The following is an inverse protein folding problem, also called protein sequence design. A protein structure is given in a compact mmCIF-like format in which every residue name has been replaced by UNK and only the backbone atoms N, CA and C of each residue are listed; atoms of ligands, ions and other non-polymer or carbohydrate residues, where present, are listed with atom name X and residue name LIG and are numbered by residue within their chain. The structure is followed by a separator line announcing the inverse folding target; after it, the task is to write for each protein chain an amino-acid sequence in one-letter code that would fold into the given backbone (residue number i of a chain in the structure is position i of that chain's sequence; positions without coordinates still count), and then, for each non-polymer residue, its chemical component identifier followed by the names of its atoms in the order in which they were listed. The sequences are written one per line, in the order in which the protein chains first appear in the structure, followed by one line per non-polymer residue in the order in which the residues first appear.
data_IF_224460015140
#
_entry.id   IF_224460015140
#
_cell.length_a   1.000
_cell.length_b   1.000
_cell.length_c   1.000
_cell.angle_alpha   90.00
_cell.angle_beta   90.00
_cell.angle_gamma   90.00
#
_symmetry.space_group_name_H-M   'P 1'
#
loop_
_entity.id
_entity.type
_entity.pdbx_description
1 polymer ?
#
# COMPACT_ATOMS: atom_id res chain seq x y z
N UNK A 1 33.95 2.30 -7.06
CA UNK A 1 32.72 2.34 -7.82
C UNK A 1 32.02 0.91 -8.21
N UNK A 2 33.16 0.01 -8.40
CA UNK A 2 32.74 -1.10 -8.85
C UNK A 2 31.92 -1.87 -7.68
N UNK A 3 32.54 -1.60 -6.19
CA UNK A 3 32.42 -2.33 -5.07
C UNK A 3 30.60 -1.97 -4.80
N UNK A 4 30.57 -0.41 -4.83
CA UNK A 4 29.33 -0.12 -4.72
C UNK A 4 28.40 -0.54 -5.55
N UNK A 5 28.89 -0.64 -6.71
CA UNK A 5 27.70 -1.52 -7.77
C UNK A 5 27.32 -2.93 -7.56
N UNK A 6 28.37 -4.09 -7.01
CA UNK A 6 28.48 -5.11 -6.39
C UNK A 6 27.28 -5.15 -5.05
N UNK A 7 26.80 -3.94 -4.27
CA UNK A 7 26.52 -4.11 -3.45
C UNK A 7 24.87 -3.81 -3.40
N UNK A 8 24.68 -3.05 -4.59
CA UNK A 8 23.48 -2.36 -5.10
C UNK A 8 22.18 -3.78 -4.58
N UNK A 9 22.39 -4.94 -5.71
CA UNK A 9 21.47 -6.20 -5.70
C UNK A 9 21.44 -6.99 -4.15
N UNK A 10 22.19 -6.71 -2.94
CA UNK A 10 22.32 -6.96 -1.90
C UNK A 10 21.20 -5.85 -1.40
N UNK A 11 21.46 -4.61 -1.27
CA UNK A 11 20.44 -3.48 -0.86
C UNK A 11 19.15 -3.79 -1.19
N UNK A 12 19.15 -3.80 -2.70
CA UNK A 12 18.00 -3.83 -3.64
C UNK A 12 17.00 -5.36 -2.97
N UNK A 13 17.58 -6.45 -2.98
CA UNK A 13 17.28 -7.78 -2.39
C UNK A 13 17.02 -7.23 -0.80
N UNK A 14 17.46 -6.95 -0.02
CA UNK A 14 16.97 -6.41 1.48
C UNK A 14 16.03 -5.84 1.73
N UNK A 15 16.32 -4.54 0.60
CA UNK A 15 14.79 -3.55 0.53
C UNK A 15 13.16 -4.48 -0.26
N UNK A 16 13.37 -5.34 -0.87
CA UNK A 16 12.32 -6.17 -1.13
C UNK A 16 11.70 -6.82 0.10
N UNK A 17 12.90 -7.65 0.80
CA UNK A 17 12.00 -8.49 1.25
C UNK A 17 11.60 -7.04 2.91
N UNK A 18 12.20 -6.54 2.75
CA UNK A 18 11.65 -5.23 3.70
C UNK A 18 10.30 -4.66 3.22
N UNK A 19 9.81 -4.64 2.35
CA UNK A 19 8.88 -4.09 1.46
C UNK A 19 7.40 -5.50 1.84
N UNK A 20 7.89 -6.66 1.22
CA UNK A 20 7.29 -7.72 1.83
C UNK A 20 6.37 -7.97 2.87
N UNK A 21 7.62 -7.99 4.21
CA UNK A 21 7.01 -8.12 5.46
C UNK A 21 6.59 -7.01 5.62
N UNK A 22 6.89 -5.90 5.08
CA UNK A 22 5.91 -4.16 5.66
C UNK A 22 4.55 -4.52 5.16
N UNK A 23 3.90 -5.08 4.16
CA UNK A 23 2.99 -5.47 3.02
C UNK A 23 2.47 -6.30 3.96
N UNK A 24 2.72 -7.67 4.36
CA UNK A 24 2.47 -8.49 4.89
C UNK A 24 1.81 -7.95 6.47
N UNK A 25 2.44 -7.38 7.08
CA UNK A 25 2.22 -6.50 8.05
C UNK A 25 0.84 -5.62 7.88
N UNK A 26 0.78 -4.49 7.15
CA UNK A 26 -0.31 -4.06 7.23
C UNK A 26 -1.75 -4.66 6.93
N UNK A 27 -1.67 -5.87 5.60
CA UNK A 27 -2.27 -7.02 5.47
C UNK A 27 -3.12 -7.37 7.11
N UNK A 28 -2.76 -7.54 8.01
CA UNK A 28 -2.88 -8.20 9.14
C UNK A 28 -3.50 -7.30 9.98
N UNK A 29 -2.59 -6.04 10.20
CA UNK A 29 -3.08 -4.78 10.71
C UNK A 29 -4.46 -4.60 10.25
N UNK A 30 -4.97 -4.43 9.08
CA UNK A 30 -6.47 -4.00 8.83
C UNK A 30 -7.38 -5.69 8.78
N UNK A 31 -6.84 -6.67 8.95
CA UNK A 31 -7.60 -8.09 9.61
C UNK A 31 -7.73 -7.82 10.34
N UNK A 32 -7.34 -7.64 11.41
CA UNK A 32 -7.70 -7.17 12.73
C UNK A 32 -8.44 -5.84 13.88
N UNK A 33 -8.37 -4.77 12.52
CA UNK A 33 -9.17 -3.86 12.19
C UNK A 33 -10.40 -3.61 11.74
N UNK A 34 -10.72 -4.43 11.00
CA UNK A 34 -12.00 -5.27 10.51
C UNK A 34 -12.61 -6.08 11.30
N UNK A 35 -12.12 -6.92 12.30
CA UNK A 35 -12.45 -7.76 13.44
C UNK A 35 -12.86 -7.30 14.41
N UNK A 36 -12.27 -6.17 14.96
CA UNK A 36 -12.90 -4.83 15.93
C UNK A 36 -13.89 -4.49 15.71
N UNK A 37 -13.81 -3.94 14.35
CA UNK A 37 -15.12 -3.38 13.86
C UNK A 37 -16.33 -3.84 13.94
N UNK A 38 -16.63 -5.36 13.61
CA UNK A 38 -17.29 -6.04 13.90
C UNK A 38 -18.13 -6.34 15.02
N UNK A 39 -16.87 -6.38 15.92
CA UNK A 39 -16.84 -6.50 17.38
C UNK A 39 -17.45 -5.57 18.25
N UNK A 40 -16.91 -4.08 18.16
CA UNK A 40 -18.01 -3.20 18.65
C UNK A 40 -19.11 -3.15 17.91
N UNK A 41 -19.40 -3.63 16.99
CA UNK A 41 -21.06 -3.56 16.25
C UNK A 41 -21.81 -4.56 16.79
N UNK A 42 -21.13 -5.48 17.11
CA UNK A 42 -22.13 -6.41 17.67
C UNK A 42 -21.87 -7.10 19.07
N UNK A 43 -21.58 -6.14 19.58
CA UNK A 43 -21.32 -6.06 21.26
C UNK A 43 -21.97 -6.63 22.27
N UNK A 44 -22.97 -6.04 21.60
CA UNK A 44 -24.82 -6.65 22.45
C UNK A 44 -24.89 -7.49 22.71
N UNK A 45 -24.90 -8.73 21.54
CA UNK A 45 -24.94 -10.20 21.26
C UNK A 45 -24.23 -10.95 21.93
N UNK A 46 -22.65 -10.50 21.89
CA UNK A 46 -21.56 -10.94 23.00
C UNK A 46 -21.65 -10.77 24.25
N UNK A 47 -21.81 -10.09 24.21
CA UNK A 47 -22.41 -9.55 26.03
C UNK A 47 -23.60 -10.56 26.45
N UNK A 48 -24.48 -10.03 25.75
CA UNK A 48 -25.75 -11.41 26.27
C UNK A 48 -25.79 -13.02 25.97
N UNK A 49 -24.59 -13.36 25.22
CA UNK A 49 -23.88 -14.42 25.10
C UNK A 49 -22.85 -15.23 26.04
N UNK A 50 -22.45 -13.91 26.70
CA UNK A 50 -20.87 -14.35 27.54
C UNK A 50 -19.77 -14.46 26.62
N UNK A 51 -19.86 -14.58 25.19
CA UNK A 51 -18.81 -14.53 24.37
C UNK A 51 -17.00 -14.00 24.65
N UNK A 52 -17.21 -13.41 25.48
CA UNK A 52 -16.02 -12.00 25.56
C UNK A 52 -14.75 -12.63 25.74
N UNK A 53 -14.96 -14.15 26.33
CA UNK A 53 -13.20 -14.46 26.27
C UNK A 53 -13.04 -15.33 24.95
N UNK A 54 -14.15 -15.66 24.23
CA UNK A 54 -13.29 -16.09 23.06
C UNK A 54 -13.20 -14.72 22.00
N UNK A 55 -14.22 -14.06 21.82
CA UNK A 55 -13.53 -13.25 21.24
C UNK A 55 -12.52 -13.01 21.21
N UNK A 56 -11.82 -12.55 22.48
CA UNK A 56 -10.62 -11.80 23.07
C UNK A 56 -9.16 -12.80 22.81
N UNK A 57 -9.85 -14.16 22.82
CA UNK A 57 -9.06 -14.83 22.41
C UNK A 57 -8.46 -14.70 21.32
N UNK A 58 -9.88 -14.90 20.16
CA UNK A 58 -9.44 -14.55 18.93
C UNK A 58 -8.63 -13.55 18.67
N UNK A 59 -9.48 -12.36 18.80
CA UNK A 59 -8.29 -10.92 18.71
C UNK A 59 -6.93 -11.36 18.66
N UNK A 60 -6.58 -12.09 20.09
CA UNK A 60 -5.04 -12.07 20.93
C UNK A 60 -4.19 -12.99 19.63
N UNK A 61 -5.03 -13.97 19.05
CA UNK A 61 -4.55 -15.14 18.12
C UNK A 61 -4.27 -13.78 16.39
N UNK A 62 -5.03 -12.79 16.29
CA UNK A 62 -4.71 -11.66 15.16
C UNK A 62 -3.46 -10.72 15.70
N UNK A 63 -3.40 -10.51 16.92
CA UNK A 63 -2.13 -9.46 17.32
C UNK A 63 -1.17 -10.64 17.36
N UNK A 64 -1.27 -11.81 17.62
CA UNK A 64 0.06 -12.45 18.05
C UNK A 64 0.68 -12.35 16.20
N UNK A 65 0.13 -13.01 15.02
CA UNK A 65 0.29 -12.66 13.56
C UNK A 65 0.73 -11.74 13.40
N UNK A 66 0.04 -10.57 13.39
CA UNK A 66 0.85 -9.04 13.14
C UNK A 66 2.05 -8.56 13.94
N UNK A 67 2.22 -9.01 15.42
CA UNK A 67 3.56 -8.70 16.15
C UNK A 67 4.27 -9.67 15.15
N UNK A 68 4.17 -10.98 15.19
CA UNK A 68 5.15 -11.86 14.33
C UNK A 68 5.71 -10.91 12.90
N UNK A 69 5.27 -10.22 12.15
CA UNK A 69 5.37 -9.49 10.48
C UNK A 69 5.97 -8.43 11.23
N UNK A 70 5.38 -7.77 11.82
CA UNK A 70 6.21 -6.39 12.80
C UNK A 70 7.38 -6.87 13.04
N UNK A 71 7.63 -7.85 13.92
CA UNK A 71 8.97 -7.83 13.65
C UNK A 71 10.04 -8.21 13.29
N UNK A 72 9.53 -9.46 12.25
CA UNK A 72 10.25 -9.64 11.00
C UNK A 72 10.39 -8.29 10.46
N UNK A 73 9.58 -7.56 9.93
CA UNK A 73 9.96 -6.36 9.10
C UNK A 73 10.97 -5.35 10.29
N UNK A 74 11.04 -5.28 11.37
CA UNK A 74 11.64 -4.54 12.08
C UNK A 74 13.50 -5.39 11.97
N UNK A 75 13.53 -6.86 11.64
CA UNK A 75 14.55 -7.50 12.07
C UNK A 75 15.41 -6.91 10.64
N UNK A 76 14.52 -7.24 9.42
CA UNK A 76 14.76 -6.85 8.26
C UNK A 76 15.41 -5.37 7.79
N UNK A 77 14.73 -4.70 8.90
CA UNK A 77 14.89 -2.93 9.34
C UNK A 77 16.26 -2.89 9.94
N UNK A 78 16.79 -3.48 10.55
CA UNK A 78 17.64 -3.58 11.66
C UNK A 78 18.97 -4.07 10.52
N UNK A 79 18.76 -4.97 9.99
CA UNK A 79 19.89 -6.02 9.25
C UNK A 79 20.25 -4.81 8.23
N UNK A 80 19.14 -4.06 7.74
CA UNK A 80 19.31 -3.19 6.37
C UNK A 80 20.08 -2.16 7.05
N UNK A 81 19.91 -1.27 8.06
CA UNK A 81 20.94 -0.20 8.71
C UNK A 81 22.15 -0.41 9.51
N UNK A 82 22.03 -1.96 9.70
CA UNK A 82 23.77 -2.34 9.97
C UNK A 82 24.76 -2.65 9.12
N UNK A 83 24.19 -3.22 8.15
CA UNK A 83 24.73 -3.36 6.40
C UNK A 83 25.36 -1.96 6.07
N UNK A 84 24.58 -1.25 5.71
CA UNK A 84 24.70 0.00 5.44
C UNK A 84 26.00 0.83 6.43
N UNK A 85 25.73 0.76 7.72
CA UNK A 85 27.19 1.46 8.35
C UNK A 85 28.42 0.73 8.56
N UNK A 86 28.54 -0.28 8.04
CA UNK A 86 29.66 -1.26 7.66
C UNK A 86 30.15 -1.27 6.40
N UNK A 87 29.32 -1.47 5.29
CA UNK A 87 29.63 -1.21 3.99
C UNK A 87 30.68 -0.37 3.28
N UNK A 88 30.06 1.35 3.65
CA UNK A 88 31.34 2.51 3.44
C UNK A 88 32.40 1.96 4.32
N UNK A 89 32.55 1.95 5.45
CA UNK A 89 33.94 1.83 5.70
C UNK A 89 34.90 0.81 4.87
N UNK A 90 33.95 -0.15 4.75
CA UNK A 90 35.19 -1.31 4.06
C UNK A 90 35.53 -0.93 2.33
N UNK A 91 34.83 -0.73 1.52
CA UNK A 91 35.13 0.59 0.36
C UNK A 91 35.74 1.16 0.84
N UNK A 92 35.96 1.99 1.82
CA UNK A 92 36.94 3.32 1.77
C UNK A 92 38.22 2.20 2.15
N UNK A 93 38.26 1.24 2.64
CA UNK A 93 39.48 0.56 3.25
C UNK A 93 40.34 0.38 1.88
N UNK A 94 39.17 -0.71 1.06
CA UNK A 94 39.28 -1.26 0.06
C UNK A 94 40.08 -0.26 -1.21
N UNK A 95 39.70 0.46 -1.01
CA UNK A 95 40.17 1.86 -1.95
C UNK A 95 41.07 2.51 -1.90
N UNK A 96 41.33 2.45 -0.44
CA UNK A 96 43.03 3.67 0.23
C UNK A 96 43.75 2.30 -0.01
N UNK A 97 43.82 0.87 0.15
CA UNK A 97 44.90 -0.43 0.05
C UNK A 97 45.22 -0.37 -1.43
N UNK A 98 44.03 -0.20 -2.36
CA UNK A 98 44.71 -0.34 -3.61
C UNK A 98 44.62 0.99 -4.14
N UNK A 99 45.08 2.48 -3.52
CA UNK A 99 45.54 3.42 -3.65
C UNK A 99 47.34 3.48 -3.84
N UNK A 100 47.25 3.06 -2.34
CA UNK A 100 48.60 2.86 -1.80
C UNK A 100 49.90 1.97 -2.54
N UNK A 101 48.98 1.10 -3.49
CA UNK A 101 49.89 -0.01 -4.20
C UNK A 101 50.26 0.97 -5.44
N UNK A 102 49.97 1.77 -5.64
CA UNK A 102 50.12 2.27 -7.16
C UNK A 102 50.73 3.76 -6.60
N UNK A 103 49.69 4.54 -5.59
CA UNK A 103 50.88 5.52 -5.31
C UNK A 103 51.22 6.02 -3.86
N UNK A 104 51.90 7.49 -3.35
CA UNK A 104 51.94 7.65 -1.94
C UNK A 104 50.57 8.10 -1.43
N UNK A 105 50.49 7.75 -0.34
CA UNK A 105 49.27 8.40 0.19
C UNK A 105 49.60 9.73 1.11
N UNK A 106 48.96 10.97 0.61
CA UNK A 106 48.43 12.02 1.08
C UNK A 106 47.20 12.25 1.89
N UNK A 107 47.21 12.80 3.04
CA UNK A 107 45.97 12.96 3.92
C UNK A 107 44.88 14.07 3.25
N UNK A 108 45.31 14.90 2.65
CA UNK A 108 44.62 15.62 1.44
C UNK A 108 43.63 15.03 0.82
N UNK A 109 44.14 14.12 -0.48
CA UNK A 109 43.09 12.76 -0.99
C UNK A 109 42.47 11.80 -0.19
N UNK A 110 42.25 11.82 0.98
CA UNK A 110 42.35 10.63 1.64
C UNK A 110 40.67 11.52 2.49
N UNK A 111 41.21 12.83 2.89
CA UNK A 111 39.82 12.97 4.00
C UNK A 111 38.62 13.82 2.33
N UNK A 112 39.58 14.04 1.47
CA UNK A 112 38.13 14.16 0.06
C UNK A 112 37.86 13.03 -0.40
N UNK A 113 38.18 11.98 -0.10
CA UNK A 113 37.92 10.39 -0.59
C UNK A 113 36.31 9.85 0.44
N UNK A 114 36.72 10.24 1.29
CA UNK A 114 35.44 9.85 2.80
C UNK A 114 34.43 10.72 2.64
N UNK A 115 34.93 12.35 2.23
CA UNK A 115 33.68 13.17 2.14
C UNK A 115 33.04 12.88 0.84
N UNK A 116 33.59 12.63 -0.56
CA UNK A 116 33.22 12.24 -1.57
C UNK A 116 32.23 10.87 -1.39
N UNK A 117 32.52 9.96 -0.53
CA UNK A 117 32.04 8.81 -0.39
C UNK A 117 30.47 9.06 -0.14
N UNK A 118 30.52 9.78 1.38
CA UNK A 118 29.75 9.53 1.96
C UNK A 118 28.64 10.53 1.66
N UNK A 119 28.86 11.23 0.48
CA UNK A 119 27.75 12.06 -0.32
C UNK A 119 26.98 10.98 -1.31
N UNK A 120 27.89 9.66 -2.21
CA UNK A 120 27.59 9.04 -2.67
C UNK A 120 26.78 7.82 -1.73
N UNK A 121 27.11 7.37 -1.16
CA UNK A 121 26.16 6.92 0.16
C UNK A 121 24.70 7.08 0.18
N UNK A 122 24.76 8.42 0.35
CA UNK A 122 23.21 8.86 0.34
C UNK A 122 22.39 8.91 -0.77
N UNK A 123 22.97 9.08 -2.06
CA UNK A 123 22.65 9.75 -3.33
C UNK A 123 22.23 8.08 -4.06
N UNK A 124 23.11 6.82 -3.95
CA UNK A 124 22.96 5.78 -4.37
C UNK A 124 22.52 4.70 -3.60
N UNK A 125 22.70 4.72 -2.35
CA UNK A 125 21.95 3.63 -1.73
C UNK A 125 20.58 3.93 -1.20
N UNK A 126 20.28 5.28 -0.56
CA UNK A 126 19.01 5.62 -0.17
C UNK A 126 18.09 6.30 -1.25
N UNK A 127 18.68 7.73 -2.08
CA UNK A 127 18.20 8.18 -2.58
C UNK A 127 16.97 7.34 -4.68
N UNK A 128 17.86 6.85 -4.90
CA UNK A 128 17.96 6.09 -6.06
C UNK A 128 16.68 4.83 -5.86
N UNK A 129 16.95 3.88 -5.13
CA UNK A 129 16.37 2.93 -4.76
C UNK A 129 15.01 3.67 -4.21
N UNK A 130 14.76 4.70 -3.43
CA UNK A 130 13.70 5.50 -2.85
C UNK A 130 12.60 6.08 -4.30
N UNK A 131 13.28 6.65 -5.14
CA UNK A 131 13.15 7.01 -6.48
C UNK A 131 12.39 6.11 -7.42
N UNK A 132 13.14 5.15 -7.48
CA UNK A 132 12.16 3.95 -8.20
C UNK A 132 10.92 3.12 -7.71
N UNK A 133 11.16 3.59 -6.35
CA UNK A 133 9.74 2.92 -5.51
C UNK A 133 8.66 4.01 -6.17
N UNK A 134 8.72 5.28 -5.95
CA UNK A 134 8.02 6.07 -6.06
C UNK A 134 7.58 5.99 -7.46
N UNK A 135 8.76 5.74 -8.66
CA UNK A 135 8.26 5.12 -10.13
C UNK A 135 7.15 4.26 -10.06
N UNK A 136 7.40 3.67 -9.85
CA UNK A 136 6.34 2.57 -9.45
C UNK A 136 5.05 2.47 -8.87
N UNK A 137 4.89 3.45 -8.16
CA UNK A 137 3.77 3.50 -6.36
C UNK A 137 3.03 4.42 -7.80
N UNK A 138 3.73 5.82 -8.10
CA UNK A 138 3.05 6.42 -9.40
C UNK A 138 2.29 6.21 -10.31
N UNK A 139 3.23 5.40 -11.51
CA UNK A 139 2.62 4.36 -12.46
C UNK A 139 1.12 3.22 -12.19
N UNK A 140 1.44 2.85 -10.66
CA UNK A 140 0.39 1.93 -11.03
C UNK A 140 -1.31 2.74 -10.08
N UNK A 141 -0.79 4.25 -9.79
CA UNK A 141 -1.46 5.16 -9.01
C UNK A 141 -2.20 5.74 -10.19
N UNK A 142 -1.31 6.19 -11.66
CA UNK A 142 -2.23 6.73 -12.59
C UNK A 142 -2.67 5.86 -13.83
N UNK A 143 -2.50 4.30 -13.35
CA UNK A 143 -3.55 3.42 -13.76
C UNK A 143 -4.77 3.19 -13.62
N UNK A 144 -4.59 3.42 -12.17
CA UNK A 144 -5.86 3.20 -11.22
C UNK A 144 -7.14 4.68 -11.95
N UNK A 145 -6.50 5.61 -11.71
CA UNK A 145 -6.90 7.10 -12.18
C UNK A 145 -7.39 6.99 -13.21
N UNK A 146 -6.48 6.51 -14.56
CA UNK A 146 -7.09 6.53 -16.14
C UNK A 146 -8.30 5.39 -16.20
N UNK A 147 -8.21 3.98 -15.36
CA UNK A 147 -9.46 3.14 -15.43
C UNK A 147 -10.36 3.92 -14.65
N UNK A 148 -10.43 4.38 -13.76
CA UNK A 148 -11.56 5.14 -13.24
C UNK A 148 -12.12 6.41 -14.07
N UNK A 149 -11.13 7.46 -14.63
CA UNK A 149 -11.83 8.21 -15.55
C UNK A 149 -12.18 7.81 -16.72
N UNK A 150 -12.32 6.33 -17.21
CA UNK A 150 -12.25 5.78 -18.54
C UNK A 150 -13.51 4.97 -18.08
N UNK A 151 -14.40 4.80 -16.82
CA UNK A 151 -15.56 4.08 -16.73
C UNK A 151 -16.84 4.74 -17.44
N UNK A 152 -17.60 4.06 -18.02
CA UNK A 152 -18.78 4.53 -18.18
C UNK A 152 -19.83 5.22 -17.44
N UNK A 153 -19.70 6.54 -17.70
CA UNK A 153 -20.65 7.93 -17.04
C UNK A 153 -22.45 6.81 -17.63
N UNK A 154 -23.21 7.38 -16.60
CA UNK A 154 -24.34 6.82 -16.64
C UNK A 154 -24.96 8.14 -17.60
N UNK A 155 -25.47 8.20 -18.81
CA UNK A 155 -26.32 9.00 -19.10
C UNK A 155 -27.49 9.18 -18.43
N UNK A 156 -27.80 10.28 -17.91
CA UNK A 156 -28.92 11.39 -17.29
C UNK A 156 -29.52 11.58 -18.40
N UNK A 157 -30.88 10.81 -19.23
CA UNK A 157 -31.59 11.77 -20.52
C UNK A 157 -32.24 12.57 -19.24
N UNK A 158 -31.84 14.17 -19.83
CA UNK A 158 -32.36 15.14 -19.05
C UNK A 158 -34.28 14.94 -18.59
N UNK A 159 -34.82 14.78 -18.18
CA UNK A 159 -36.10 14.80 -17.92
C UNK A 159 -36.73 16.12 -18.72
N UNK A 160 -37.40 16.01 -19.87
CA UNK A 160 -38.53 16.96 -20.02
C UNK A 160 -39.85 16.65 -19.11
N UNK A 161 -39.77 18.38 -18.72
CA UNK A 161 -41.16 18.67 -18.12
C UNK A 161 -41.82 17.98 -19.45
N UNK A 162 -42.76 17.09 -18.93
CA UNK A 162 -43.95 16.70 -20.07
C UNK A 162 -45.47 17.34 -18.91
N UNK A 163 -46.42 18.06 -19.83
CA UNK A 163 -47.18 18.68 -18.96
C UNK A 163 -48.32 17.68 -18.93
N UNK A 164 -47.79 16.75 -18.71
CA UNK A 164 -49.09 15.15 -18.56
C UNK A 164 -50.10 15.00 -17.33
N UNK A 165 -51.17 14.93 -16.75
CA UNK A 165 -52.19 14.75 -15.80
C UNK A 165 -51.42 14.21 -14.93
N UNK A 166 -50.61 13.16 -15.33
CA UNK A 166 -49.83 11.90 -14.66
C UNK A 166 -48.73 12.23 -13.82
N UNK A 167 -48.40 12.01 -12.72
CA UNK A 167 -47.26 11.90 -12.08
C UNK A 167 -46.54 11.35 -12.10
N UNK A 168 -46.41 9.87 -11.74
CA UNK A 168 -45.21 9.00 -12.59
C UNK A 168 -45.96 7.58 -13.18
N UNK A 169 -45.36 7.60 -14.51
CA UNK A 169 -45.62 6.15 -15.28
C UNK A 169 -44.74 5.77 -15.69
N UNK A 170 -44.73 4.34 -15.30
CA UNK A 170 -43.65 3.37 -15.41
C UNK A 170 -44.52 2.58 -16.46
N UNK A 171 -43.88 1.80 -17.49
CA UNK A 171 -44.06 1.08 -18.49
C UNK A 171 -43.10 0.13 -18.97
N UNK A 172 -43.46 -1.29 -18.72
CA UNK A 172 -42.24 -2.18 -18.96
C UNK A 172 -41.14 -1.83 -18.61
N UNK A 173 -40.83 -1.91 -17.44
CA UNK A 173 -39.41 -0.68 -16.36
C UNK A 173 -39.00 -2.05 -16.24
N UNK A 174 -37.35 -2.24 -16.68
CA UNK A 174 -36.76 -3.16 -16.64
C UNK A 174 -34.96 -2.32 -15.77
N UNK A 175 -34.52 -2.81 -14.79
CA UNK A 175 -33.91 -2.48 -13.99
C UNK A 175 -32.78 -3.35 -13.22
N UNK A 176 -31.46 -2.67 -13.35
CA UNK A 176 -30.40 -4.43 -12.60
C UNK A 176 -29.37 -3.21 -11.75
N UNK A 177 -28.82 -3.87 -11.29
CA UNK A 177 -27.72 -3.16 -10.72
C UNK A 177 -25.77 -4.00 -11.02
N UNK A 178 -26.65 -5.06 -11.43
CA UNK A 178 -25.22 -6.01 -11.82
C UNK A 178 -25.09 -6.63 -13.48
N UNK A 179 -25.47 -7.29 -13.36
CA UNK A 179 -25.94 -8.24 -14.58
C UNK A 179 -27.23 -9.01 -14.72
N UNK A 180 -27.83 -9.34 -13.59
CA UNK A 180 -29.29 -10.06 -13.79
C UNK A 180 -30.21 -8.79 -13.39
N UNK A 181 -31.46 -8.58 -14.15
CA UNK A 181 -32.61 -7.98 -14.42
C UNK A 181 -33.12 -8.21 -12.64
N UNK A 182 -33.02 -7.40 -11.81
CA UNK A 182 -33.41 -7.39 -10.55
C UNK A 182 -35.22 -7.03 -10.28
N UNK A 183 -35.39 -6.20 -11.12
CA UNK A 183 -37.00 -5.14 -11.57
C UNK A 183 -37.08 -6.23 -12.89
N UNK A 184 -38.64 -6.13 -13.48
CA UNK A 184 -38.69 -7.06 -14.69
C UNK A 184 -40.51 -6.77 -14.94
N UNK A 185 -40.29 -6.67 -16.13
CA UNK A 185 -41.77 -5.76 -16.52
C UNK A 185 -42.69 -5.09 -15.55
N UNK A 186 -42.04 -4.09 -15.02
CA UNK A 186 -42.71 -3.14 -13.94
C UNK A 186 -43.79 -2.45 -14.53
N UNK A 187 -45.14 -2.47 -14.41
CA UNK A 187 -46.02 -0.90 -14.67
C UNK A 187 -46.31 -0.24 -13.85
N UNK A 188 -46.37 0.78 -13.56
CA UNK A 188 -47.03 1.38 -12.71
C UNK A 188 -47.19 2.69 -12.86
N UNK A 189 -48.57 3.21 -12.50
CA UNK A 189 -48.89 4.53 -12.76
C UNK A 189 -49.54 5.34 -11.56
N UNK A 190 -49.37 6.54 -11.07
CA UNK A 190 -49.45 7.00 -10.08
C UNK A 190 -49.76 8.60 -10.42
N UNK A 191 -51.11 8.98 -10.06
CA UNK A 191 -52.27 10.35 -10.35
C UNK A 191 -51.50 11.14 -9.26
N UNK A 192 -51.57 12.65 -9.18
CA UNK A 192 -51.26 13.40 -8.97
C UNK A 192 -51.93 13.82 -7.71
N UNK A 193 -51.86 13.60 -6.50
CA UNK A 193 -52.22 13.41 -5.47
C UNK A 193 -52.75 12.19 -4.61
N UNK A 194 -52.50 11.20 -4.86
CA UNK A 194 -53.25 9.86 -4.37
C UNK A 194 -51.27 9.15 -3.58
N UNK A 195 -51.92 8.67 -2.32
CA UNK A 195 -51.18 7.98 -1.44
C UNK A 195 -51.15 6.18 -2.15
N UNK A 196 -49.52 6.24 -2.36
CA UNK A 196 -48.82 5.21 -2.73
C UNK A 196 -48.23 3.94 -2.40
#
# INVERSE_FOLDING_TARGET
VLLLILFLPAYYWLGNLASKYRSKAAMRTDARVCYMNEVILGIEIIKMHAWEKLTTSLMLSLRNLEMKYIRLCTYVKAAYMSCDIVVIPIILWVTIVVYVCHNTIRADTVFTLILYYNSLRLSIGKFFPQALSYRAEALVSARRINEFLLNTEIQLENAESTTDPIAIRISEGNAKWKEDLTLKDINLTVNPGELV
#
